data_IF_560968993559
#
_entry.id   IF_560968993559
#
_cell.length_a   1.000
_cell.length_b   1.000
_cell.length_c   1.000
_cell.angle_alpha   90.00
_cell.angle_beta   90.00
_cell.angle_gamma   90.00
#
_symmetry.space_group_name_H-M   'P 1'
#
loop_
_entity.id
_entity.type
_entity.pdbx_description
1 polymer ?
#
# COMPACT_ATOMS: atom_id res chain seq x y z
N UNK A 1 -7.23 13.05 -9.90
CA UNK A 1 -5.81 11.99 -9.31
C UNK A 1 -4.85 12.52 -10.04
N UNK A 2 -3.91 11.79 -9.22
CA UNK A 2 -2.45 12.50 -9.27
C UNK A 2 -2.03 11.13 -9.90
N UNK A 3 -1.16 10.63 -11.30
CA UNK A 3 -1.24 9.59 -11.70
C UNK A 3 -0.18 8.97 -11.22
N UNK A 4 0.25 8.62 -9.53
CA UNK A 4 1.19 8.14 -9.09
C UNK A 4 0.08 6.90 -8.39
N UNK A 5 0.20 5.96 -8.07
CA UNK A 5 0.07 4.93 -7.20
C UNK A 5 1.28 4.97 -5.81
N UNK A 6 0.61 5.14 -4.63
CA UNK A 6 1.84 5.26 -3.73
C UNK A 6 2.14 4.26 -2.64
N UNK A 7 2.90 3.61 -2.97
CA UNK A 7 3.04 2.29 -2.05
C UNK A 7 3.97 2.56 -0.76
N UNK A 8 3.71 2.31 0.41
CA UNK A 8 4.31 2.09 1.35
C UNK A 8 4.62 0.75 1.85
N UNK A 9 5.63 0.53 2.03
CA UNK A 9 6.28 -1.09 2.32
C UNK A 9 7.00 -0.95 3.75
N UNK A 10 6.56 -1.59 5.05
CA UNK A 10 6.92 -2.34 6.45
C UNK A 10 7.85 -3.50 6.30
N UNK A 11 7.30 -4.55 5.38
CA UNK A 11 8.12 -5.81 5.13
C UNK A 11 7.77 -6.07 3.97
N UNK A 12 9.26 -7.02 3.54
CA UNK A 12 9.50 -7.12 2.03
C UNK A 12 8.20 -8.18 1.22
N UNK A 13 7.36 -8.11 0.40
CA UNK A 13 6.24 -8.89 0.16
C UNK A 13 6.31 -8.39 -1.28
N UNK A 14 5.44 -9.55 -2.35
CA UNK A 14 5.39 -9.24 -3.67
C UNK A 14 5.89 -8.69 -4.77
N UNK A 15 5.70 -7.60 -5.24
CA UNK A 15 6.92 -6.94 -6.40
C UNK A 15 8.41 -6.50 -5.89
N UNK A 16 8.11 -5.92 -4.89
CA UNK A 16 9.55 -5.75 -3.69
C UNK A 16 10.64 -6.95 -3.53
N UNK A 17 10.07 -7.86 -3.14
CA UNK A 17 10.41 -8.91 -3.25
C UNK A 17 11.07 -9.90 -4.17
N UNK A 18 10.05 -9.47 -5.30
CA UNK A 18 10.55 -10.18 -6.41
C UNK A 18 11.92 -9.43 -7.17
N UNK A 19 11.54 -8.02 -7.34
CA UNK A 19 12.46 -6.48 -8.04
C UNK A 19 13.84 -6.96 -6.99
N UNK A 20 13.72 -7.14 -5.95
CA UNK A 20 15.11 -6.88 -5.63
C UNK A 20 16.02 -8.75 -4.96
N UNK A 21 15.07 -9.58 -5.07
CA UNK A 21 15.56 -10.75 -4.37
C UNK A 21 15.51 -10.96 -3.18
N UNK A 22 15.05 -9.85 -2.62
CA UNK A 22 14.51 -10.27 -0.64
C UNK A 22 13.34 -11.29 -0.25
N UNK A 23 13.92 -11.88 0.94
CA UNK A 23 12.49 -12.97 1.24
C UNK A 23 11.51 -12.24 1.70
N UNK A 24 10.44 -12.67 1.28
CA UNK A 24 9.01 -12.19 1.76
C UNK A 24 8.74 -12.72 2.94
N UNK A 25 8.49 -11.26 3.90
CA UNK A 25 8.44 -11.82 5.55
C UNK A 25 9.66 -11.14 5.97
N UNK A 26 10.88 -10.55 5.14
CA UNK A 26 11.86 -9.75 5.62
C UNK A 26 11.61 -8.74 6.29
N UNK A 27 11.64 -8.82 7.89
CA UNK A 27 11.09 -6.91 8.32
C UNK A 27 12.30 -5.68 7.47
N UNK A 28 11.75 -4.79 7.11
CA UNK A 28 12.79 -3.95 6.87
C UNK A 28 12.98 -2.78 7.75
N UNK A 29 14.69 -2.10 8.23
CA UNK A 29 14.61 -1.85 8.97
C UNK A 29 13.91 0.05 9.18
N UNK A 30 13.40 0.17 8.06
CA UNK A 30 12.45 1.34 8.44
C UNK A 30 11.42 1.41 6.87
N UNK A 31 10.42 1.64 7.45
CA UNK A 31 9.43 1.61 5.72
C UNK A 31 9.82 2.42 5.07
N UNK A 32 9.43 2.23 3.63
CA UNK A 32 9.60 2.60 2.47
C UNK A 32 8.80 2.93 1.29
N UNK A 33 9.04 3.86 0.30
CA UNK A 33 7.79 4.24 -0.33
C UNK A 33 8.44 4.33 -1.62
N UNK A 34 7.54 4.00 -2.47
CA UNK A 34 7.73 3.45 -4.01
C UNK A 34 7.02 4.20 -4.76
N UNK A 35 7.23 4.54 -5.99
CA UNK A 35 5.66 5.44 -6.88
C UNK A 35 5.61 4.31 -7.68
N UNK A 36 4.64 3.85 -8.39
CA UNK A 36 4.45 3.74 -9.99
C UNK A 36 3.81 4.47 -10.15
N UNK A 37 4.00 4.48 -11.74
CA UNK A 37 3.08 5.55 -12.81
C UNK A 37 2.13 4.72 -13.37
N UNK A 38 0.95 5.18 -12.46
CA UNK A 38 -0.74 4.93 -12.67
C UNK A 38 -0.88 5.04 -14.46
N UNK A 39 -1.09 3.77 -15.14
CA UNK A 39 -0.79 3.33 -16.79
C UNK A 39 -0.80 1.96 -16.79
N UNK A 40 -2.64 1.82 -16.80
CA UNK A 40 -2.72 0.32 -17.05
C UNK A 40 -2.01 -0.31 -18.13
N UNK A 41 -2.15 0.21 -19.19
CA UNK A 41 -1.50 0.00 -20.76
C UNK A 41 0.15 -0.47 -20.44
N UNK A 42 0.56 -0.30 -19.26
CA UNK A 42 2.28 -0.16 -19.34
C UNK A 42 2.00 -1.28 -17.53
N UNK A 43 1.16 -1.91 -17.35
CA UNK A 43 1.03 -2.33 -15.73
C UNK A 43 1.64 -1.87 -14.86
N UNK A 44 1.21 -0.29 -14.77
CA UNK A 44 2.03 0.31 -13.66
C UNK A 44 3.63 0.08 -13.21
N UNK A 45 4.17 1.15 -14.09
CA UNK A 45 5.67 0.95 -13.92
C UNK A 45 6.24 1.44 -12.96
N UNK A 46 7.40 1.21 -11.89
CA UNK A 46 7.39 1.51 -11.19
C UNK A 46 8.64 2.49 -11.20
N UNK A 47 8.45 3.76 -10.88
CA UNK A 47 9.45 5.12 -10.67
C UNK A 47 9.87 5.57 -9.97
N UNK A 48 10.72 6.58 -9.83
CA UNK A 48 11.31 6.87 -8.90
C UNK A 48 10.71 8.45 -8.69
N UNK A 49 11.23 9.56 -7.75
CA UNK A 49 10.48 11.19 -8.03
C UNK A 49 11.31 11.72 -8.76
N UNK A 50 12.02 11.76 -9.39
CA UNK A 50 13.02 12.12 -10.79
C UNK A 50 12.28 11.82 -11.80
N UNK A 51 11.62 10.94 -12.13
CA UNK A 51 10.86 10.62 -13.58
C UNK A 51 9.50 11.06 -12.98
N UNK A 52 8.87 11.30 -11.86
CA UNK A 52 7.42 11.66 -11.84
C UNK A 52 7.60 13.56 -12.15
N UNK A 53 8.91 13.98 -11.68
CA UNK A 53 9.41 15.01 -12.12
C UNK A 53 9.44 15.63 -13.56
N UNK A 54 10.09 14.73 -14.46
CA UNK A 54 10.45 15.26 -15.27
C UNK A 54 9.25 14.53 -16.63
N UNK A 55 8.82 13.66 -16.14
CA UNK A 55 7.25 14.09 -17.03
C UNK A 55 6.13 14.37 -16.46
N UNK A 56 6.24 15.46 -15.56
CA UNK A 56 5.09 16.63 -15.56
C UNK A 56 4.37 15.91 -14.16
N UNK A 57 4.14 14.51 -13.78
CA UNK A 57 3.48 14.05 -12.94
C UNK A 57 2.84 15.07 -11.91
N UNK A 58 3.43 15.22 -11.41
CA UNK A 58 3.63 16.14 -9.64
C UNK A 58 4.79 16.65 -9.86
N UNK A 59 4.90 18.43 -8.93
CA UNK A 59 5.36 19.28 -8.69
C UNK A 59 6.35 18.60 -7.21
N UNK A 60 7.41 18.95 -7.33
CA UNK A 60 8.15 18.49 -6.17
C UNK A 60 7.59 18.83 -4.51
N UNK A 61 6.85 19.96 -4.80
CA UNK A 61 6.52 20.27 -3.23
C UNK A 61 5.19 19.16 -3.02
N UNK A 62 4.25 18.66 -4.19
CA UNK A 62 3.43 17.76 -4.28
C UNK A 62 4.06 16.65 -3.75
N UNK A 63 4.74 15.93 -4.59
CA UNK A 63 5.67 14.93 -4.06
C UNK A 63 5.99 14.66 -2.83
N UNK A 64 6.54 15.53 -1.97
CA UNK A 64 6.79 15.77 -0.59
C UNK A 64 5.97 15.81 0.01
N UNK A 65 4.17 16.34 -0.11
CA UNK A 65 3.57 16.42 0.78
C UNK A 65 2.53 15.23 0.74
N UNK A 66 2.57 14.46 -0.35
CA UNK A 66 2.67 13.12 -0.86
C UNK A 66 2.98 11.85 0.39
N UNK A 67 4.18 12.10 0.11
CA UNK A 67 5.50 11.20 0.55
C UNK A 67 5.32 11.35 2.64
N UNK A 68 5.11 12.90 2.89
CA UNK A 68 4.57 13.00 4.28
C UNK A 68 3.37 12.65 5.05
N UNK A 69 2.08 12.33 3.47
CA UNK A 69 0.98 11.90 3.79
C UNK A 69 0.96 10.41 4.12
N UNK A 70 1.30 9.94 3.02
CA UNK A 70 2.08 8.53 3.05
C UNK A 70 2.39 7.92 4.70
N UNK A 71 3.41 8.20 4.99
CA UNK A 71 4.17 7.71 6.24
C UNK A 71 3.12 8.47 7.11
N UNK A 72 2.56 9.29 7.58
CA UNK A 72 1.52 9.01 8.36
C UNK A 72 0.47 8.47 8.29
N UNK A 73 -0.08 7.79 7.21
CA UNK A 73 -0.92 7.32 6.97
C UNK A 73 -0.53 5.74 7.84
N UNK A 74 0.77 5.17 7.15
CA UNK A 74 1.21 4.08 7.54
C UNK A 74 1.58 3.82 9.05
N UNK A 75 1.92 4.96 9.65
CA UNK A 75 1.66 5.13 11.35
C UNK A 75 0.65 4.78 11.99
N UNK A 76 -0.40 5.82 11.61
CA UNK A 76 -1.54 5.49 11.53
C UNK A 76 -1.94 3.99 11.93
N UNK A 77 -2.32 3.16 10.61
CA UNK A 77 -2.42 1.93 10.22
C UNK A 77 -1.75 1.13 11.24
N UNK A 78 -0.58 0.80 11.17
CA UNK A 78 0.47 -0.06 12.08
C UNK A 78 -0.06 0.39 13.30
N UNK A 79 -0.50 1.81 14.20
CA UNK A 79 -1.30 1.01 15.34
C UNK A 79 -2.11 0.62 15.32
N UNK A 80 -3.39 0.67 13.97
CA UNK A 80 -4.29 0.71 14.43
C UNK A 80 -4.83 -1.18 13.98
N UNK A 81 -4.09 -1.71 12.87
CA UNK A 81 -3.90 -2.94 12.76
C UNK A 81 -3.61 -4.16 13.62
N UNK A 82 -2.50 -3.27 14.58
CA UNK A 82 -1.86 -4.17 15.59
C UNK A 82 -2.97 -4.64 16.58
N UNK A 83 -3.89 -3.60 16.95
CA UNK A 83 -4.30 -3.88 18.13
C UNK A 83 -5.73 -5.15 18.00
N UNK A 84 -5.89 -5.20 16.35
CA UNK A 84 -6.43 -6.19 15.96
C UNK A 84 -6.14 -7.60 15.65
N UNK A 85 -4.39 -7.70 15.94
CA UNK A 85 -3.84 -8.89 15.68
C UNK A 85 -3.29 -9.15 14.11
N UNK A 86 -3.53 -7.97 13.38
CA UNK A 86 -3.04 -8.28 12.04
C UNK A 86 -1.90 -6.93 12.11
N UNK A 87 -0.84 -7.72 11.22
CA UNK A 87 0.29 -7.17 10.49
C UNK A 87 0.21 -6.68 9.48
N UNK A 88 0.43 -5.43 9.04
CA UNK A 88 0.39 -4.51 7.42
C UNK A 88 1.32 -4.65 7.41
N UNK A 89 1.86 -5.53 6.03
CA UNK A 89 2.90 -5.84 5.42
C UNK A 89 3.56 -4.61 4.43
N UNK A 90 2.31 -4.18 3.45
CA UNK A 90 2.77 -2.70 2.74
C UNK A 90 0.91 -2.54 2.24
N UNK A 91 1.11 -1.20 1.88
CA UNK A 91 -0.38 -1.08 0.87
C UNK A 91 0.41 0.26 -0.16
N UNK A 92 -0.89 0.40 -0.68
CA UNK A 92 -1.14 1.09 -2.07
C UNK A 92 -2.21 2.32 -1.51
N UNK A 93 -1.81 3.56 -1.98
CA UNK A 93 -2.65 4.42 -1.59
C UNK A 93 -2.74 4.99 -3.05
N UNK A 94 -3.56 5.87 -3.49
CA UNK A 94 -3.47 7.18 -4.52
C UNK A 94 -4.06 8.67 -3.88
N UNK A 95 -3.98 9.84 -4.55
CA UNK A 95 -4.02 11.33 -4.28
C UNK A 95 -4.67 11.55 -5.01
N UNK A 96 -5.63 12.89 -4.55
CA UNK A 96 -6.33 13.01 -5.22
C UNK A 96 -5.80 14.78 -5.46
N UNK A 97 -6.47 15.77 -6.19
CA UNK A 97 -6.06 17.43 -6.00
C UNK A 97 -7.56 17.69 -6.18
N UNK A 98 -7.95 18.50 -5.45
CA UNK A 98 -9.66 19.18 -5.39
C UNK A 98 -9.02 20.43 -6.21
N UNK A 99 -10.47 21.20 -6.57
CA UNK A 99 -10.30 21.72 -7.64
C UNK A 99 -9.61 23.55 -7.12
N UNK A 100 -9.46 23.69 -5.92
CA UNK A 100 -8.55 24.75 -5.36
C UNK A 100 -6.82 24.22 -5.53
N UNK A 101 -6.67 22.80 -5.84
CA UNK A 101 -4.90 22.40 -5.33
C UNK A 101 -4.61 21.79 -4.20
N UNK A 102 -5.97 21.54 -3.50
CA UNK A 102 -5.69 21.41 -1.89
C UNK A 102 -5.01 18.95 -2.31
N UNK A 103 -4.22 18.87 -1.96
CA UNK A 103 -3.64 17.67 -2.03
C UNK A 103 -4.79 16.50 -1.23
N UNK A 104 -5.54 15.64 -1.14
CA UNK A 104 -6.01 14.76 -0.29
C UNK A 104 -5.28 13.12 -0.75
N UNK A 105 -6.20 12.31 0.62
CA UNK A 105 -5.93 11.13 0.35
C UNK A 105 -7.25 10.52 -0.65
N UNK A 106 -7.06 9.44 -1.59
CA UNK A 106 -8.32 9.34 -2.50
C UNK A 106 -8.33 7.75 -2.29
N UNK A 107 -9.05 7.35 -3.53
CA UNK A 107 -9.00 5.73 -3.48
C UNK A 107 -9.41 5.00 -2.20
N UNK A 108 -9.28 3.65 -1.92
CA UNK A 108 -9.36 3.15 -1.01
C UNK A 108 -8.68 2.95 -0.17
N UNK A 109 -9.06 1.74 0.93
CA UNK A 109 -7.71 1.20 2.05
C UNK A 109 -8.83 0.04 2.65
N UNK A 110 -8.61 -0.74 1.69
CA UNK A 110 -8.96 -2.61 1.72
C UNK A 110 -8.08 -3.89 1.51
N UNK A 111 -8.48 -4.48 1.85
CA UNK A 111 -8.02 -5.86 1.66
C UNK A 111 -7.38 -5.94 0.04
N UNK A 112 -8.16 -5.35 -0.95
CA UNK A 112 -7.67 -5.33 -2.32
C UNK A 112 -6.18 -4.41 -2.32
N UNK A 113 -5.86 -3.07 -1.66
CA UNK A 113 -4.72 -2.10 -1.36
C UNK A 113 -4.20 -2.70 -0.75
N UNK A 114 -4.02 -3.31 0.35
CA UNK A 114 -3.22 -3.36 1.61
C UNK A 114 -3.01 -5.07 1.67
N UNK A 115 -1.83 -5.41 2.25
CA UNK A 115 -0.92 -6.58 1.99
C UNK A 115 -1.34 -6.92 4.27
N UNK A 116 -2.14 -7.72 4.37
CA UNK A 116 -2.88 -8.25 5.76
C UNK A 116 -2.37 -9.39 6.17
N UNK A 117 -1.39 -9.55 6.88
CA UNK A 117 -1.06 -10.43 7.65
C UNK A 117 -1.66 -11.02 8.73
N UNK A 118 -2.39 -12.41 9.61
CA UNK A 118 -2.44 -12.68 10.86
C UNK A 118 -1.03 -12.62 11.69
N UNK A 119 -1.22 -11.35 12.61
CA UNK A 119 0.12 -11.64 14.00
C UNK A 119 0.26 -12.84 14.27
N UNK A 120 -0.54 -13.92 14.11
CA UNK A 120 -0.32 -15.51 14.94
C UNK A 120 0.21 -16.35 13.94
N UNK A 121 -0.74 -16.46 13.08
CA UNK A 121 -0.53 -17.39 12.65
C UNK A 121 0.24 -16.74 10.87
N UNK A 122 0.20 -15.83 10.50
CA UNK A 122 0.73 -15.89 9.05
C UNK A 122 0.30 -15.72 8.00
N UNK A 123 -1.05 -16.03 8.19
CA UNK A 123 -2.36 -16.10 7.45
C UNK A 123 -2.27 -15.04 6.59
N UNK A 124 -2.40 -15.33 5.04
CA UNK A 124 -2.59 -13.78 4.56
C UNK A 124 -4.38 -13.81 4.30
N UNK A 125 -4.72 -12.21 4.87
CA UNK A 125 -5.73 -12.28 4.56
C UNK A 125 -6.14 -11.05 4.01
N UNK A 126 -5.81 -11.14 2.71
CA UNK A 126 -5.62 -10.30 1.62
C UNK A 126 -5.86 -10.59 0.43
N UNK A 127 -5.83 -9.75 -1.42
CA UNK A 127 -5.76 -10.15 -2.09
C UNK A 127 -5.03 -10.90 -2.64
N UNK A 128 -3.52 -11.35 -2.24
CA UNK A 128 -2.55 -12.44 -2.21
C UNK A 128 -2.93 -13.22 -2.24
N UNK A 129 -4.49 -13.63 -1.52
CA UNK A 129 -4.94 -15.26 -1.58
C UNK A 129 -5.60 -15.67 -3.22
N UNK A 130 -6.11 -14.52 -4.11
CA UNK A 130 -6.71 -14.49 -5.26
C UNK A 130 -5.37 -14.39 -5.80
N UNK A 131 -4.24 -13.90 -5.96
CA UNK A 131 -3.50 -13.58 -6.72
C UNK A 131 -2.00 -15.22 -6.71
N UNK A 132 -2.29 -16.11 -5.66
CA UNK A 132 -1.53 -17.04 -5.53
C UNK A 132 -2.89 -18.15 -5.29
N UNK A 133 -3.86 -18.28 -6.15
CA UNK A 133 -4.64 -19.60 -6.50
C UNK A 133 -5.25 -20.28 -4.70
N UNK A 134 -4.99 -19.42 -3.48
CA UNK A 134 -5.35 -19.96 -2.44
C UNK A 134 -6.77 -20.05 -1.60
N UNK A 135 -7.93 -19.88 -2.55
CA UNK A 135 -9.19 -20.03 -2.00
C UNK A 135 -9.15 -18.83 -0.70
N UNK A 136 -10.71 -19.21 -0.44
CA UNK A 136 -11.03 -17.85 0.80
C UNK A 136 -10.45 -16.92 0.98
N UNK A 137 -10.77 -16.05 -0.57
CA UNK A 137 -10.96 -15.40 -0.65
C UNK A 137 -12.00 -14.37 0.07
N UNK A 138 -12.96 -14.26 0.16
CA UNK A 138 -14.25 -13.84 0.57
C UNK A 138 -14.14 -14.15 2.02
N UNK A 139 -13.92 -15.21 2.74
CA UNK A 139 -13.49 -15.42 4.13
C UNK A 139 -12.51 -14.63 4.79
N UNK A 140 -11.55 -14.52 3.95
CA UNK A 140 -10.42 -13.57 4.81
C UNK A 140 -10.91 -12.18 4.52
N UNK A 141 -11.50 -11.70 4.15
CA UNK A 141 -12.12 -10.42 3.76
C UNK A 141 -13.21 -9.75 5.09
N UNK A 142 -13.79 -11.24 5.04
CA UNK A 142 -15.07 -11.05 5.64
C UNK A 142 -14.49 -11.05 7.58
N UNK A 143 -13.09 -11.72 7.56
CA UNK A 143 -12.40 -12.00 8.73
C UNK A 143 -12.09 -10.34 9.21
N UNK A 144 -11.30 -9.70 8.36
CA UNK A 144 -10.85 -8.33 8.22
C UNK A 144 -11.44 -7.67 8.96
N UNK A 145 -13.03 -7.72 8.08
CA UNK A 145 -14.24 -7.01 8.44
C UNK A 145 -14.44 -6.85 9.85
N UNK A 146 -14.90 -8.07 10.68
CA UNK A 146 -15.55 -8.58 11.81
C UNK A 146 -14.29 -8.26 12.80
N UNK A 147 -12.84 -8.04 12.64
CA UNK A 147 -12.25 -7.55 13.86
C UNK A 147 -12.00 -6.24 13.25
N UNK A 148 -12.14 -5.49 12.27
CA UNK A 148 -12.41 -3.92 12.38
C UNK A 148 -13.56 -3.48 13.21
N UNK A 149 -14.73 -4.43 13.07
CA UNK A 149 -15.95 -4.39 13.51
C UNK A 149 -16.43 -4.86 15.16
N UNK A 150 -15.31 -5.41 15.28
CA UNK A 150 -15.52 -5.96 16.88
C UNK A 150 -16.54 -7.13 16.91
N UNK A 151 -16.89 -7.73 16.03
CA UNK A 151 -17.76 -9.28 16.07
C UNK A 151 -17.35 -10.48 16.31
#
# INVERSE_FOLDING_TARGET
>A
IVPLEVIVRNVAAGSFSKKLGIEEGTKLLCPTLEFSYKNDDLGDPFINDYYALALGLATKEEIDLISKYAFKVNEFMLDFFKKLNIDLIDFKIEFGKTSDGTIILADEISPDTCRFWDSTTHEKLDKDRFRRDMGGVEDAYAEIMKRLMGE
#
